data_IF_768795745040
#
_entry.id   IF_768795745040
#
_cell.length_a   1.000
_cell.length_b   1.000
_cell.length_c   1.000
_cell.angle_alpha   90.00
_cell.angle_beta   90.00
_cell.angle_gamma   90.00
#
_symmetry.space_group_name_H-M   'P 1'
#
loop_
_entity.id
_entity.type
_entity.pdbx_description
1 polymer ?
#
# COMPACT_ATOMS: atom_id res chain seq x y z
N UNK A 1 -6.44 7.78 -7.95
CA UNK A 1 -7.17 7.21 -6.28
C UNK A 1 -8.20 8.18 -6.31
N UNK A 2 -9.81 7.61 -5.84
CA UNK A 2 -10.28 8.46 -5.97
C UNK A 2 -10.95 7.66 -4.88
N UNK A 3 -12.50 8.41 -4.19
CA UNK A 3 -13.28 8.33 -3.31
C UNK A 3 -12.11 7.73 -1.90
N UNK A 4 -10.81 8.32 -1.48
CA UNK A 4 -9.69 7.93 -0.21
C UNK A 4 -10.54 8.92 0.76
N UNK A 5 -11.36 7.42 1.67
CA UNK A 5 -11.34 7.72 2.87
C UNK A 5 -11.15 6.81 4.26
N UNK A 6 -11.47 7.79 5.72
CA UNK A 6 -11.18 6.56 6.36
C UNK A 6 -12.59 5.63 7.05
N UNK A 7 -12.39 5.03 7.22
CA UNK A 7 -13.46 3.80 7.98
C UNK A 7 -13.41 3.12 9.19
N UNK A 8 -14.12 3.75 10.11
CA UNK A 8 -13.68 3.01 11.77
C UNK A 8 -15.08 2.14 11.48
N UNK A 9 -14.38 0.81 12.14
CA UNK A 9 -15.75 -0.01 12.57
C UNK A 9 -15.65 -0.45 13.89
N UNK A 10 -16.24 -1.53 14.90
CA UNK A 10 -15.20 -2.27 15.44
C UNK A 10 -15.39 -3.74 15.59
N UNK A 11 -14.49 -4.35 16.21
CA UNK A 11 -13.92 -5.82 16.37
C UNK A 11 -15.41 -6.14 17.14
N UNK A 12 -14.93 -7.58 17.16
CA UNK A 12 -16.19 -8.14 18.23
C UNK A 12 -16.12 -7.85 19.42
N UNK A 13 -15.00 -7.66 20.03
CA UNK A 13 -14.84 -7.08 21.61
C UNK A 13 -15.41 -5.78 21.58
N UNK A 14 -15.52 -5.06 20.57
CA UNK A 14 -15.86 -3.42 20.60
C UNK A 14 -15.10 -2.36 20.53
N UNK A 15 -13.82 -3.04 20.24
CA UNK A 15 -12.98 -2.23 20.05
C UNK A 15 -12.89 -1.75 19.13
N UNK A 16 -12.36 0.15 18.63
CA UNK A 16 -12.18 0.59 17.01
C UNK A 16 -11.45 -0.11 16.57
N UNK A 17 -11.54 -0.11 14.77
CA UNK A 17 -10.95 -0.72 14.15
C UNK A 17 -10.74 0.32 12.69
N UNK A 18 -9.58 0.48 12.41
CA UNK A 18 -9.22 1.85 11.35
C UNK A 18 -9.50 1.08 10.06
N UNK A 19 -9.56 1.70 8.53
CA UNK A 19 -9.47 0.89 7.55
C UNK A 19 -9.53 2.38 6.57
N UNK A 20 -8.46 2.07 5.51
CA UNK A 20 -8.23 2.82 4.66
C UNK A 20 -8.78 2.49 3.42
N UNK A 21 -10.02 2.94 3.00
CA UNK A 21 -10.53 2.49 1.24
C UNK A 21 -10.20 3.90 0.43
N UNK A 22 -10.08 2.90 -0.61
CA UNK A 22 -9.54 3.89 -1.53
C UNK A 22 -10.08 3.35 -3.08
N UNK A 23 -10.57 4.36 -4.25
CA UNK A 23 -10.91 3.77 -5.29
C UNK A 23 -9.50 3.63 -6.45
N UNK A 24 -9.25 2.07 -6.83
CA UNK A 24 -7.92 2.57 -8.31
C UNK A 24 -8.50 1.73 -9.24
N UNK A 25 -8.05 2.10 -10.42
CA UNK A 25 -7.96 2.11 -11.91
C UNK A 25 -7.43 0.47 -11.72
N UNK A 26 -8.04 -0.35 -13.03
CA UNK A 26 -6.98 -1.44 -12.83
C UNK A 26 -5.97 -1.82 -13.28
N UNK A 27 -5.13 -0.52 -13.99
CA UNK A 27 -4.13 0.26 -14.21
C UNK A 27 -3.45 0.33 -12.80
N UNK A 28 -3.56 1.06 -12.35
CA UNK A 28 -3.53 1.64 -11.25
C UNK A 28 -2.58 0.16 -10.22
N UNK A 29 -3.76 -0.29 -9.92
CA UNK A 29 -4.07 -1.54 -8.96
C UNK A 29 -2.72 -2.88 -9.69
N UNK A 30 -2.85 -2.95 -10.94
CA UNK A 30 -1.66 -3.48 -11.07
C UNK A 30 0.01 -3.38 -11.38
N UNK A 31 -0.20 -2.15 -11.68
CA UNK A 31 1.15 -0.73 -11.30
C UNK A 31 1.27 -1.17 -9.65
N UNK A 32 0.68 -0.91 -8.85
CA UNK A 32 0.79 -1.16 -7.46
C UNK A 32 1.37 -2.85 -7.08
N UNK A 33 0.51 -3.54 -7.29
CA UNK A 33 0.90 -4.81 -7.22
C UNK A 33 2.22 -5.43 -7.60
N UNK A 34 2.70 -4.52 -9.14
CA UNK A 34 4.07 -4.94 -9.61
C UNK A 34 5.18 -4.28 -8.21
N UNK A 35 4.95 -3.09 -7.94
CA UNK A 35 6.11 -2.42 -6.71
C UNK A 35 5.95 -3.27 -5.92
N UNK A 36 5.44 -3.80 -5.24
CA UNK A 36 4.96 -4.65 -4.16
C UNK A 36 6.05 -5.89 -4.29
N UNK A 37 5.68 -6.65 -5.03
CA UNK A 37 6.46 -7.60 -5.86
C UNK A 37 7.67 -7.31 -6.00
N UNK A 38 8.04 -6.29 -7.16
CA UNK A 38 9.43 -6.22 -7.35
C UNK A 38 10.12 -5.61 -6.17
N UNK A 39 9.70 -4.55 -4.91
CA UNK A 39 10.21 -4.32 -4.02
C UNK A 39 10.77 -5.28 -3.17
N UNK A 40 9.69 -6.75 -2.78
CA UNK A 40 10.00 -8.10 -2.02
C UNK A 40 11.72 -8.72 -2.75
N UNK A 41 10.79 -8.72 -4.13
CA UNK A 41 11.98 -9.69 -4.90
C UNK A 41 13.48 -8.90 -4.89
N UNK A 42 13.65 -7.67 -5.09
CA UNK A 42 14.55 -6.59 -5.05
C UNK A 42 15.23 -6.66 -3.41
N UNK A 43 14.80 -6.15 -2.40
CA UNK A 43 14.86 -6.11 -1.01
C UNK A 43 15.48 -7.65 0.22
N UNK A 44 15.03 -8.83 -0.71
CA UNK A 44 15.09 -9.95 0.01
C UNK A 44 15.83 -10.58 -0.87
N UNK A 45 16.73 -10.35 -1.52
CA UNK A 45 17.61 -11.71 -2.36
C UNK A 45 18.59 -12.55 -1.43
N UNK A 46 18.80 -12.12 -0.71
CA UNK A 46 20.21 -12.54 0.25
C UNK A 46 19.83 -14.33 1.00
N UNK A 47 20.16 -14.72 0.75
CA UNK A 47 20.31 -16.07 1.87
C UNK A 47 20.17 -16.00 2.89
N UNK A 48 20.35 -15.12 3.72
CA UNK A 48 20.40 -14.93 5.08
C UNK A 48 19.17 -13.79 5.43
N UNK A 49 18.05 -14.42 5.98
CA UNK A 49 17.04 -13.33 6.19
C UNK A 49 17.09 -13.35 7.84
N UNK A 50 16.64 -12.23 8.58
CA UNK A 50 16.33 -12.05 10.01
C UNK A 50 15.06 -12.44 10.04
N UNK A 51 14.77 -12.77 11.12
CA UNK A 51 12.87 -13.29 11.69
C UNK A 51 12.52 -11.95 11.19
N UNK A 52 12.72 -10.53 11.73
CA UNK A 52 11.90 -9.72 11.06
C UNK A 52 12.09 -9.45 9.48
N UNK A 53 13.03 -9.71 8.75
CA UNK A 53 12.77 -9.90 6.83
C UNK A 53 11.96 -11.13 6.53
N UNK A 54 11.81 -12.08 7.19
CA UNK A 54 10.94 -12.51 6.77
C UNK A 54 9.69 -12.34 6.89
N UNK A 55 9.14 -11.66 8.17
CA UNK A 55 7.39 -11.16 8.32
C UNK A 55 7.61 -10.26 7.14
N UNK A 56 8.72 -9.08 7.34
CA UNK A 56 8.50 -8.20 6.38
C UNK A 56 8.19 -8.67 4.60
N UNK A 57 8.92 -10.28 4.33
CA UNK A 57 8.65 -10.22 2.98
C UNK A 57 7.56 -11.19 2.81
N UNK A 58 6.87 -12.05 3.75
CA UNK A 58 5.14 -12.35 4.09
C UNK A 58 4.43 -11.50 4.04
N UNK A 59 5.07 -10.53 4.49
CA UNK A 59 3.27 -9.13 4.12
C UNK A 59 3.79 -8.44 2.66
N UNK A 60 5.10 -8.59 2.66
CA UNK A 60 5.07 -7.83 0.90
C UNK A 60 4.49 -9.20 0.19
N UNK A 61 4.44 -9.99 0.18
CA UNK A 61 4.30 -11.29 -0.41
C UNK A 61 2.88 -11.14 -0.58
N UNK A 62 1.94 -11.24 0.51
CA UNK A 62 0.53 -11.44 0.98
C UNK A 62 -0.38 -10.03 0.60
N UNK A 63 0.55 -8.86 0.25
CA UNK A 63 -0.11 -7.93 -0.03
C UNK A 63 -0.23 -7.93 -1.73
N UNK A 64 1.04 -8.44 -2.54
CA UNK A 64 1.01 -8.26 -3.79
C UNK A 64 0.05 -9.33 -4.59
N UNK A 65 -0.51 -10.64 -3.35
CA UNK A 65 -1.24 -11.34 -3.92
C UNK A 65 -2.99 -10.75 -3.84
N UNK A 66 -3.36 -9.94 -2.92
CA UNK A 66 -4.23 -9.53 -2.61
C UNK A 66 -4.65 -8.54 -3.60
N UNK A 67 -3.55 -7.77 -4.17
CA UNK A 67 -3.96 -6.53 -5.21
C UNK A 67 -4.05 -7.09 -6.23
N UNK A 68 -3.37 -8.56 -6.68
CA UNK A 68 -3.26 -9.54 -7.82
C UNK A 68 -5.21 -9.65 -8.02
N UNK A 69 -5.82 -10.37 -7.06
CA UNK A 69 -6.67 -10.50 -6.75
C UNK A 69 -7.90 -9.51 -7.25
N UNK A 70 -7.78 -8.59 -6.96
CA UNK A 70 -8.38 -6.80 -6.79
C UNK A 70 -8.24 -6.68 -8.41
N UNK A 71 -7.67 -6.96 -9.23
CA UNK A 71 -7.79 -6.92 -10.91
C UNK A 71 -8.22 -7.21 -11.55
N UNK A 72 -9.08 -8.29 -11.00
CA UNK A 72 -10.34 -9.15 -11.79
C UNK A 72 -12.02 -8.82 -11.82
N UNK A 73 -11.90 -7.26 -11.34
CA UNK A 73 -12.87 -6.55 -11.23
C UNK A 73 -13.70 -5.77 -9.96
N UNK A 74 -13.01 -6.17 -9.06
CA UNK A 74 -12.78 -4.89 -7.55
C UNK A 74 -12.16 -3.67 -7.69
N UNK A 75 -12.53 -2.55 -7.43
CA UNK A 75 -11.55 -1.40 -8.20
C UNK A 75 -11.26 -0.54 -6.13
N UNK A 76 -12.30 -1.06 -5.24
CA UNK A 76 -12.28 -0.56 -4.19
C UNK A 76 -10.85 -1.50 -3.20
N UNK A 77 -10.40 -0.26 -2.67
CA UNK A 77 -8.66 -1.38 -2.04
C UNK A 77 -8.99 -1.03 -0.59
N UNK A 78 -9.52 -1.85 0.17
CA UNK A 78 -9.69 -1.75 2.06
C UNK A 78 -8.20 -2.63 2.44
N UNK A 79 -7.75 -1.33 3.53
CA UNK A 79 -6.41 -1.79 3.95
C UNK A 79 -6.97 -1.16 5.52
N UNK A 80 -6.15 -2.08 6.80
CA UNK A 80 -5.26 -1.34 7.72
C UNK A 80 -4.48 -0.88 7.73
N UNK A 81 -4.45 0.35 8.69
CA UNK A 81 -3.21 1.53 8.75
C UNK A 81 -1.71 0.57 8.34
N UNK A 82 -1.31 -0.53 9.05
CA UNK A 82 -0.22 -1.00 9.04
C UNK A 82 0.05 -1.91 7.36
N UNK A 83 -0.84 -1.92 6.81
CA UNK A 83 -0.63 -2.95 5.50
C UNK A 83 -0.62 -1.67 4.77
N UNK A 84 -1.25 -0.40 4.96
CA UNK A 84 -1.25 0.48 3.84
C UNK A 84 -0.07 1.46 3.92
N UNK A 85 0.80 1.61 4.84
CA UNK A 85 2.24 2.33 4.92
C UNK A 85 3.17 1.16 4.23
N UNK A 86 2.97 -0.30 4.51
CA UNK A 86 3.77 -1.28 3.39
C UNK A 86 3.58 -1.06 1.99
N UNK A 87 2.39 -0.50 1.51
CA UNK A 87 2.41 -0.34 0.39
C UNK A 87 2.67 1.04 0.00
N UNK A 88 2.69 1.53 0.50
CA UNK A 88 3.02 3.30 1.02
C UNK A 88 4.65 3.07 0.77
N UNK A 89 5.48 2.74 1.51
CA UNK A 89 7.28 2.46 1.49
C UNK A 89 7.17 1.48 0.33
N UNK A 90 6.53 0.64 -0.17
CA UNK A 90 6.92 -0.43 -1.39
C UNK A 90 6.73 0.72 -2.82
N UNK A 91 5.86 1.28 -2.75
CA UNK A 91 5.45 2.55 -3.97
C UNK A 91 6.91 3.82 -4.02
N UNK A 92 7.08 3.99 -2.67
CA UNK A 92 7.94 5.06 -2.61
C UNK A 92 9.14 4.76 -3.15
N UNK A 93 9.85 3.58 -2.64
CA UNK A 93 10.74 2.85 -2.69
C UNK A 93 10.73 2.17 -4.50
N UNK A 94 9.90 2.17 -5.30
CA UNK A 94 10.05 1.39 -6.72
C UNK A 94 10.42 3.09 -7.69
N UNK A 95 9.24 4.29 -6.90
CA UNK A 95 9.28 5.40 -7.50
C UNK A 95 11.00 6.43 -7.47
N UNK A 96 11.23 5.78 -6.27
CA UNK A 96 13.06 6.41 -6.14
C UNK A 96 13.87 5.58 -6.63
N UNK A 97 13.82 4.39 -6.50
CA UNK A 97 15.21 3.70 -7.21
C UNK A 97 14.39 3.96 -8.65
N UNK A 98 13.57 4.04 -9.39
CA UNK A 98 13.50 4.25 -11.05
C UNK A 98 14.12 5.12 -11.72
N UNK A 99 13.41 6.45 -11.06
CA UNK A 99 13.87 7.53 -10.95
C UNK A 99 15.66 7.92 -10.74
N UNK A 100 16.30 7.38 -9.73
CA UNK A 100 18.09 7.42 -9.79
C UNK A 100 18.02 6.28 -10.92
N UNK A 101 17.79 5.57 -11.68
CA UNK A 101 18.30 4.59 -12.18
C UNK A 101 18.72 5.17 -13.62
N UNK A 102 19.82 4.84 -14.15
CA UNK A 102 20.82 5.15 -15.36
C UNK A 102 19.28 4.88 -16.65
N UNK A 103 18.57 3.61 -16.53
CA UNK A 103 17.99 3.19 -17.68
C UNK A 103 17.08 2.73 -16.63
N UNK A 104 16.06 3.05 -16.89
CA UNK A 104 14.76 1.86 -16.81
C UNK A 104 14.30 0.59 -18.23
N UNK A 105 13.89 0.00 -17.23
CA UNK A 105 13.21 -1.59 -17.63
C UNK A 105 11.64 -0.71 -18.59
N UNK A 106 11.95 -1.46 -19.71
CA UNK A 106 10.79 -1.09 -20.39
C UNK A 106 9.37 -1.31 -20.00
N UNK A 107 9.10 -2.31 -19.00
CA UNK A 107 8.07 -3.21 -18.36
C UNK A 107 7.83 -1.85 -16.99
N UNK A 108 8.56 -1.56 -16.68
CA UNK A 108 8.61 -0.53 -15.53
C UNK A 108 8.29 0.76 -15.89
N UNK A 109 7.85 1.39 -17.43
CA UNK A 109 7.60 2.68 -17.58
C UNK A 109 6.60 2.82 -17.13
N UNK A 110 5.40 2.34 -17.66
CA UNK A 110 4.14 2.83 -17.40
C UNK A 110 3.55 2.47 -16.16
N UNK A 111 4.27 1.26 -15.32
CA UNK A 111 3.67 1.51 -13.38
C UNK A 111 4.13 2.57 -13.26
N UNK A 112 5.38 2.99 -13.51
CA UNK A 112 6.05 4.49 -13.01
C UNK A 112 5.42 5.54 -13.03
N UNK A 113 5.16 5.60 -14.34
CA UNK A 113 4.04 6.88 -14.20
C UNK A 113 3.06 6.55 -13.31
N UNK A 114 1.98 5.49 -13.29
CA UNK A 114 1.80 5.00 -12.36
C UNK A 114 1.49 5.90 -11.24
N UNK A 115 2.41 5.41 -10.26
CA UNK A 115 2.61 5.20 -9.18
C UNK A 115 3.18 6.63 -8.73
N UNK A 116 3.68 7.23 -9.32
CA UNK A 116 4.05 8.90 -9.35
C UNK A 116 2.93 9.65 -9.26
N UNK A 117 1.94 9.59 -9.40
CA UNK A 117 0.37 10.18 -9.43
C UNK A 117 0.20 9.51 -7.98
N UNK A 118 0.21 8.76 -7.90
CA UNK A 118 -0.50 8.02 -6.67
C UNK A 118 0.25 8.28 -5.25
N UNK A 119 1.40 8.59 -5.37
CA UNK A 119 2.15 8.22 -4.30
C UNK A 119 2.07 9.54 -3.70
N UNK A 120 1.72 11.25 -4.01
CA UNK A 120 0.87 12.04 -2.89
C UNK A 120 -0.26 11.71 -1.94
N UNK A 121 -1.34 11.08 -2.73
CA UNK A 121 -2.45 10.69 -2.29
C UNK A 121 -2.11 9.91 -1.34
N UNK A 122 -1.75 8.55 -1.20
CA UNK A 122 -1.24 7.41 -0.81
C UNK A 122 -0.26 8.31 0.85
N UNK A 123 0.02 9.28 0.35
CA UNK A 123 1.22 9.68 1.76
C UNK A 123 0.17 10.29 2.48
N UNK A 124 -0.99 11.17 1.87
CA UNK A 124 -1.79 12.17 2.79
C UNK A 124 -2.71 10.63 3.54
N UNK A 125 -3.13 9.82 2.65
CA UNK A 125 -4.10 8.71 3.42
C UNK A 125 -3.45 8.20 4.31
N UNK A 126 -2.14 7.80 4.17
CA UNK A 126 -1.59 6.94 5.38
C UNK A 126 -1.41 7.74 6.42
N UNK A 127 -1.13 8.99 6.56
CA UNK A 127 -0.53 9.78 7.47
C UNK A 127 -2.20 10.06 8.39
N UNK A 128 -3.31 10.39 7.70
CA UNK A 128 -4.46 10.64 8.08
C UNK A 128 -5.27 9.20 8.66
N UNK A 129 -4.70 7.89 7.99
CA UNK A 129 -5.03 6.76 8.62
C UNK A 129 -4.05 6.47 9.93
N UNK A 130 -2.93 6.70 10.03
CA UNK A 130 -2.31 6.86 11.19
C UNK A 130 -2.92 7.88 12.28
N UNK A 131 -2.65 8.81 11.95
CA UNK A 131 -3.25 9.60 12.96
C UNK A 131 -4.50 9.35 13.50
N UNK A 132 -5.31 8.98 12.89
CA UNK A 132 -7.35 8.21 12.89
C UNK A 132 -6.81 7.14 13.87
N UNK A 133 -6.38 6.35 13.70
CA UNK A 133 -5.56 4.59 14.57
C UNK A 133 -5.40 5.33 16.16
N UNK A 134 -4.41 6.22 16.22
CA UNK A 134 -3.80 7.16 17.56
C UNK A 134 -4.98 7.29 18.40
N UNK A 135 -6.23 8.43 17.41
CA UNK A 135 -6.76 8.93 18.65
C UNK A 135 -8.47 8.66 17.83
N UNK A 136 -8.87 7.12 17.66
CA UNK A 136 -10.14 6.77 17.07
C UNK A 136 -11.55 7.56 17.79
N UNK A 137 -11.15 7.51 19.07
CA UNK A 137 -12.43 8.08 19.91
C UNK A 137 -12.28 9.49 19.98
N UNK A 138 -11.27 10.46 19.37
CA UNK A 138 -11.59 11.76 19.60
C UNK A 138 -11.80 11.63 17.47
N UNK A 139 -11.28 11.20 17.21
CA UNK A 139 -12.07 11.53 15.85
C UNK A 139 -13.45 10.97 15.81
N UNK A 140 -13.93 10.18 16.30
CA UNK A 140 -15.17 9.69 16.88
C UNK A 140 -16.07 11.30 17.35
N UNK A 141 -15.83 11.72 18.52
CA UNK A 141 -16.27 12.38 19.10
C UNK A 141 -16.94 13.89 18.20
N UNK A 142 -15.82 13.65 17.01
CA UNK A 142 -16.01 15.15 15.72
C UNK A 142 -17.03 14.76 14.55
N UNK A 143 -17.44 13.54 14.53
CA UNK A 143 -18.08 13.01 13.56
C UNK A 143 -19.98 13.46 14.10
#
# INVERSE_FOLDING_TARGET
MERARIDISQDLDGHPVVYACFDLAPEQIAAAAHAVATTAGERFRTTEMSADDVLQFRELTALADELGELTAGASTVVLRPARLNTLLDAVSRFVETREHAEWIREEDHQPLALLREMLFPLEQLSAEATRTALSPTEHRSHS
#
